data_IF_429697432721
#
_entry.id   IF_429697432721
#
_cell.length_a   1.000
_cell.length_b   1.000
_cell.length_c   1.000
_cell.angle_alpha   90.00
_cell.angle_beta   90.00
_cell.angle_gamma   90.00
#
_symmetry.space_group_name_H-M   'P 1'
#
loop_
_entity.id
_entity.type
_entity.pdbx_description
1 polymer ?
#
# COMPACT_ATOMS: atom_id res chain seq x y z
N UNK A 1 16.38 31.26 -18.53
CA UNK A 1 15.97 29.84 -18.52
C UNK A 1 16.28 29.12 -17.09
N UNK A 2 15.53 29.40 -16.24
CA UNK A 2 15.65 27.99 -14.94
C UNK A 2 15.21 26.98 -15.44
N UNK A 3 15.69 26.37 -15.35
CA UNK A 3 15.66 24.61 -15.22
C UNK A 3 15.82 24.46 -14.04
N UNK A 4 15.35 24.05 -12.87
CA UNK A 4 15.85 22.86 -11.59
C UNK A 4 14.40 22.83 -10.64
N UNK A 5 13.44 22.42 -11.00
CA UNK A 5 12.27 21.62 -9.82
C UNK A 5 12.49 20.10 -9.81
N UNK A 6 13.51 20.16 -9.31
CA UNK A 6 14.01 18.39 -8.54
C UNK A 6 15.57 18.67 -7.89
N UNK A 7 15.07 19.39 -6.91
CA UNK A 7 15.53 18.48 -5.27
C UNK A 7 15.01 18.04 -4.39
N UNK A 8 13.07 17.49 -4.71
CA UNK A 8 12.31 17.57 -3.39
C UNK A 8 11.68 15.78 -3.70
N UNK A 9 13.06 14.86 -4.75
CA UNK A 9 13.11 14.09 -5.08
C UNK A 9 13.87 12.68 -4.00
N UNK A 10 15.01 13.70 -3.11
CA UNK A 10 15.92 12.96 -2.52
C UNK A 10 15.52 12.99 -0.73
N UNK A 11 14.55 13.79 -0.11
CA UNK A 11 14.76 13.43 1.00
C UNK A 11 14.65 12.44 1.44
N UNK A 12 15.89 12.08 2.70
CA UNK A 12 15.52 11.01 3.74
C UNK A 12 14.12 10.07 4.52
N UNK A 13 13.54 11.49 4.66
CA UNK A 13 12.45 11.14 4.63
C UNK A 13 11.15 10.71 4.07
N UNK A 14 11.46 10.93 2.65
CA UNK A 14 10.41 10.50 2.01
C UNK A 14 11.59 9.53 1.01
N UNK A 15 11.95 9.04 1.11
CA UNK A 15 12.57 7.69 0.92
C UNK A 15 12.03 6.53 2.30
N UNK A 16 12.00 6.90 3.05
CA UNK A 16 11.83 6.23 4.37
C UNK A 16 10.61 5.56 3.97
N UNK A 17 9.27 7.26 4.34
CA UNK A 17 8.26 6.49 3.88
C UNK A 17 7.41 5.75 2.53
N UNK A 18 8.41 5.59 1.60
CA UNK A 18 8.45 4.77 0.36
C UNK A 18 8.53 3.21 0.81
N UNK A 19 9.91 3.26 1.49
CA UNK A 19 9.91 2.27 2.41
C UNK A 19 9.35 1.32 3.32
N UNK A 20 8.68 2.19 4.25
CA UNK A 20 7.53 1.65 4.84
C UNK A 20 6.26 1.32 4.11
N UNK A 21 5.97 2.23 2.88
CA UNK A 21 4.69 1.68 2.04
C UNK A 21 5.28 0.39 1.81
N UNK A 22 6.20 0.63 0.65
CA UNK A 22 6.43 -0.94 0.20
C UNK A 22 6.54 -2.12 1.27
N UNK A 23 6.93 -2.33 2.21
CA UNK A 23 7.07 -3.08 3.39
C UNK A 23 5.34 -3.53 3.59
N UNK A 24 4.71 -2.21 3.87
CA UNK A 24 3.74 -3.08 4.44
C UNK A 24 2.30 -3.27 3.46
N UNK A 25 3.03 -3.46 1.79
CA UNK A 25 2.33 -4.08 0.69
C UNK A 25 3.01 -5.14 0.60
N UNK A 26 4.19 -5.76 0.77
CA UNK A 26 4.25 -6.57 0.56
C UNK A 26 4.07 -7.29 1.65
N UNK A 27 3.91 -7.17 3.02
CA UNK A 27 3.65 -7.48 4.34
C UNK A 27 2.07 -8.50 4.05
N UNK A 28 1.37 -7.43 3.57
CA UNK A 28 0.15 -7.52 3.21
C UNK A 28 0.10 -8.95 1.87
N UNK A 29 0.69 -9.12 0.90
CA UNK A 29 0.54 -9.96 0.03
C UNK A 29 1.07 -11.11 0.59
N UNK A 30 1.98 -11.51 1.42
CA UNK A 30 2.21 -12.48 2.06
C UNK A 30 1.58 -13.33 3.09
N UNK A 31 0.73 -12.29 3.24
CA UNK A 31 -0.55 -12.75 4.22
C UNK A 31 -1.46 -12.77 3.62
N UNK A 32 -1.65 -12.72 2.36
CA UNK A 32 -2.74 -13.16 1.57
C UNK A 32 -4.14 -12.11 1.44
N UNK A 33 -3.72 -10.92 1.51
CA UNK A 33 -4.72 -9.83 2.03
C UNK A 33 -4.13 -8.75 0.23
N UNK A 34 -5.31 -8.06 -0.08
CA UNK A 34 -5.94 -7.09 -0.77
C UNK A 34 -5.02 -6.11 -0.16
N UNK A 35 -3.80 -5.81 -0.65
CA UNK A 35 -2.98 -4.66 0.06
C UNK A 35 -3.77 -2.81 -0.23
N UNK A 36 -4.49 -2.68 -1.39
CA UNK A 36 -5.22 -1.59 -1.33
C UNK A 36 -6.33 -1.72 -0.22
N UNK A 37 -7.09 -2.84 -0.21
CA UNK A 37 -7.91 -2.83 0.62
C UNK A 37 -7.51 -2.93 2.38
N UNK A 38 -6.12 -3.30 2.55
CA UNK A 38 -5.78 -3.65 3.99
C UNK A 38 -5.05 -2.06 4.51
N UNK A 39 -4.47 -1.31 3.32
CA UNK A 39 -4.13 -0.13 3.79
C UNK A 39 -5.36 0.82 3.62
N UNK A 40 -6.23 0.98 3.10
CA UNK A 40 -7.56 1.88 3.27
C UNK A 40 -8.08 1.68 4.95
N UNK A 41 -7.99 0.25 5.35
CA UNK A 41 -8.84 -0.24 6.36
C UNK A 41 -8.11 0.20 7.67
N UNK A 42 -6.99 0.34 7.49
CA UNK A 42 -5.62 0.85 8.52
C UNK A 42 -5.60 2.26 8.26
N UNK A 43 -6.13 3.20 7.10
CA UNK A 43 -6.03 4.26 7.50
C UNK A 43 -7.19 4.88 8.08
N UNK A 44 -8.71 4.09 7.50
CA UNK A 44 -9.65 4.73 8.24
C UNK A 44 -9.51 4.72 9.53
N UNK A 45 -9.10 3.52 9.92
CA UNK A 45 -9.33 2.73 11.40
C UNK A 45 -8.12 4.15 12.00
N UNK A 46 -7.23 4.49 12.04
CA UNK A 46 -6.47 5.46 12.33
C UNK A 46 -6.87 6.60 12.59
N UNK A 47 -7.88 7.20 11.35
CA UNK A 47 -8.51 8.51 11.54
C UNK A 47 -9.26 8.71 12.88
N UNK A 48 -9.87 7.18 13.69
CA UNK A 48 -10.99 7.47 14.16
C UNK A 48 -10.66 6.93 15.68
N UNK A 49 -9.32 6.77 15.58
CA UNK A 49 -8.66 6.54 17.17
C UNK A 49 -8.04 7.24 17.52
N UNK A 50 -8.04 7.63 19.12
CA UNK A 50 -6.78 8.57 20.09
C UNK A 50 -5.94 7.35 20.08
N UNK A 51 -6.07 6.22 20.56
CA UNK A 51 -4.97 5.38 20.66
C UNK A 51 -5.23 4.18 20.32
N UNK A 52 -5.36 4.06 18.69
CA UNK A 52 -5.14 2.79 18.23
C UNK A 52 -4.69 1.50 18.62
N UNK A 53 -5.02 0.34 19.16
CA UNK A 53 -4.11 -1.40 19.70
C UNK A 53 -4.06 -1.58 17.90
N UNK A 54 -2.29 -1.37 17.71
CA UNK A 54 -1.57 -1.54 16.42
C UNK A 54 -1.75 -2.78 16.54
N UNK A 55 -1.81 -3.99 17.17
CA UNK A 55 -2.06 -5.62 16.96
C UNK A 55 -3.22 -5.91 16.38
N UNK A 56 -4.44 -5.31 16.25
CA UNK A 56 -5.64 -5.69 15.91
C UNK A 56 -5.73 -4.97 14.60
N UNK A 57 -5.03 -4.05 14.19
CA UNK A 57 -4.58 -4.07 12.71
C UNK A 57 -3.84 -4.29 12.11
N UNK A 58 -2.26 -5.44 12.29
CA UNK A 58 -1.85 -5.83 12.17
C UNK A 58 -2.27 -7.30 11.12
N UNK A 59 -1.42 -7.48 10.07
CA UNK A 59 -2.12 -8.01 8.90
C UNK A 59 -2.78 -9.67 9.06
N UNK A 60 -2.09 -10.56 10.18
CA UNK A 60 -2.48 -11.42 10.55
C UNK A 60 -3.54 -11.49 11.98
N UNK A 61 -4.48 -10.58 11.84
CA UNK A 61 -5.68 -10.09 12.76
C UNK A 61 -6.78 -10.84 12.06
N UNK A 62 -7.36 -11.71 12.69
CA UNK A 62 -9.00 -12.21 12.28
C UNK A 62 -9.66 -10.96 11.63
N UNK A 63 -9.82 -9.70 12.03
CA UNK A 63 -10.22 -8.48 11.34
C UNK A 63 -10.41 -8.34 10.42
N UNK A 64 -8.67 -8.28 9.71
CA UNK A 64 -8.29 -7.89 9.17
C UNK A 64 -8.24 -8.93 7.79
N UNK A 65 -7.99 -9.77 8.46
CA UNK A 65 -8.59 -11.31 7.80
C UNK A 65 -9.65 -11.46 6.66
N UNK A 66 -10.55 -11.19 7.65
CA UNK A 66 -11.76 -11.44 7.30
C UNK A 66 -12.85 -10.23 6.41
N UNK A 67 -12.01 -8.95 6.62
CA UNK A 67 -12.43 -7.89 5.57
C UNK A 67 -11.40 -7.23 4.69
N UNK A 68 -10.18 -7.96 4.47
CA UNK A 68 -9.29 -7.51 3.42
C UNK A 68 -8.53 -8.62 2.53
N UNK A 69 -9.43 -9.90 2.84
CA UNK A 69 -8.94 -11.45 2.08
C UNK A 69 -8.93 -11.32 0.57
N UNK A 70 -7.58 -11.43 0.01
CA UNK A 70 -7.70 -11.20 -1.35
C UNK A 70 -8.49 -12.16 -2.28
N UNK A 71 -8.72 -11.67 -3.36
CA UNK A 71 -10.05 -12.49 -3.92
C UNK A 71 -8.45 -12.75 -5.29
N UNK A 72 -9.23 -13.64 -5.79
CA UNK A 72 -7.89 -14.46 -6.47
C UNK A 72 -7.06 -13.72 -7.28
N UNK A 73 -5.72 -14.22 -7.72
CA UNK A 73 -4.60 -13.58 -7.97
C UNK A 73 -4.84 -13.14 -9.68
N UNK A 74 -5.92 -13.31 -10.60
CA UNK A 74 -6.00 -12.74 -11.87
C UNK A 74 -6.42 -11.44 -11.91
N UNK A 75 -6.74 -10.85 -11.10
CA UNK A 75 -7.28 -9.41 -11.83
C UNK A 75 -5.80 -8.43 -11.23
N UNK A 76 -5.24 -8.59 -10.60
CA UNK A 76 -4.14 -7.63 -10.32
C UNK A 76 -2.65 -7.29 -11.20
N UNK A 77 -2.33 -8.02 -11.72
CA UNK A 77 -1.32 -8.14 -12.53
C UNK A 77 -1.63 -7.40 -13.87
N UNK A 78 -2.62 -7.95 -13.85
CA UNK A 78 -3.28 -7.68 -15.39
C UNK A 78 -3.92 -6.25 -15.68
N UNK A 79 -3.53 -5.34 -14.59
CA UNK A 79 -3.54 -3.93 -14.77
C UNK A 79 -2.63 -3.58 -14.72
N UNK A 80 -1.17 -3.90 -14.71
CA UNK A 80 0.11 -3.25 -14.68
C UNK A 80 0.97 -3.14 -15.85
N UNK A 81 0.67 -4.43 -16.61
CA UNK A 81 1.22 -4.84 -17.98
C UNK A 81 -0.07 -3.80 -18.78
N UNK A 82 -1.07 -3.73 -19.08
CA UNK A 82 -1.62 -2.74 -19.62
C UNK A 82 -1.64 -1.63 -20.00
N UNK A 83 -1.21 -1.39 -18.67
CA UNK A 83 -0.85 0.25 -18.51
C UNK A 83 0.42 1.08 -18.84
N UNK A 84 1.45 -0.43 -19.29
CA UNK A 84 2.59 -0.24 -19.66
C UNK A 84 2.10 -0.19 -21.46
N UNK A 85 1.72 -1.05 -21.73
CA UNK A 85 1.01 -1.35 -23.42
C UNK A 85 0.94 -0.02 -23.94
N UNK A 86 -0.17 0.81 -23.03
CA UNK A 86 -0.66 2.31 -23.36
C UNK A 86 0.19 3.29 -23.14
N UNK A 87 1.11 3.69 -22.35
CA UNK A 87 2.23 4.21 -22.54
C UNK A 87 3.07 4.09 -24.08
N UNK A 88 3.27 2.68 -24.22
CA UNK A 88 4.36 2.87 -25.31
C UNK A 88 3.96 3.31 -26.88
N UNK A 89 2.42 3.25 -26.90
CA UNK A 89 1.57 3.66 -28.41
C UNK A 89 1.02 5.00 -28.28
#
# INVERSE_FOLDING_TARGET
MGRKNSLFSKSYEGAQANAVYYTLVQTAKLNNLDAYKYLKYVFEQLELRKNPDVDAYLPWSDEVQAKCKAHSPADDDMQLENKEAMVKS
#
